data_IF_499762445466
#
_entry.id   IF_499762445466
#
_cell.length_a   1.000
_cell.length_b   1.000
_cell.length_c   1.000
_cell.angle_alpha   90.00
_cell.angle_beta   90.00
_cell.angle_gamma   90.00
#
_symmetry.space_group_name_H-M   'P 1'
#
loop_
_entity.id
_entity.type
_entity.pdbx_description
1 polymer ?
#
# COMPACT_ATOMS: atom_id res chain seq x y z
N UNK A 1 -17.80 -0.93 26.19
CA UNK A 1 -16.75 -2.20 25.25
C UNK A 1 -17.09 -1.76 24.17
N UNK A 2 -16.18 -1.51 23.42
CA UNK A 2 -16.39 -1.19 21.87
C UNK A 2 -15.80 -2.54 21.74
N UNK A 3 -16.18 -3.13 20.91
CA UNK A 3 -16.07 -4.77 20.07
C UNK A 3 -14.95 -4.39 19.14
N UNK A 4 -13.52 -5.35 19.54
CA UNK A 4 -12.73 -5.39 18.67
C UNK A 4 -13.21 -5.88 16.79
N UNK A 5 -13.14 -4.73 16.65
CA UNK A 5 -13.19 -4.69 15.16
C UNK A 5 -12.53 -5.93 14.49
N UNK A 6 -13.35 -6.61 13.33
CA UNK A 6 -12.03 -7.63 12.59
C UNK A 6 -10.98 -6.80 11.73
N UNK A 7 -9.97 -6.01 11.75
CA UNK A 7 -9.23 -5.24 11.07
C UNK A 7 -9.67 -5.53 9.44
N UNK A 8 -9.26 -4.56 8.87
CA UNK A 8 -9.60 -4.26 7.64
C UNK A 8 -8.53 -5.56 7.02
N UNK A 9 -8.95 -6.28 6.15
CA UNK A 9 -8.20 -6.80 5.39
C UNK A 9 -6.49 -6.43 4.50
N UNK A 10 -5.54 -6.21 4.95
CA UNK A 10 -4.83 -5.66 4.65
C UNK A 10 -3.89 -6.52 3.31
N UNK A 11 -3.13 -5.91 2.60
CA UNK A 11 -2.15 -7.09 1.69
C UNK A 11 -0.75 -6.34 1.99
N UNK A 12 -0.07 -7.69 2.72
CA UNK A 12 1.16 -7.81 2.64
C UNK A 12 2.03 -7.95 1.56
N UNK A 13 3.15 -7.12 1.30
CA UNK A 13 4.09 -7.19 0.14
C UNK A 13 5.44 -7.74 0.43
N UNK A 14 5.59 -9.04 -0.02
CA UNK A 14 6.76 -9.44 -0.17
C UNK A 14 8.13 -9.04 -1.08
N UNK A 15 9.10 -9.09 -0.57
CA UNK A 15 10.16 -8.38 -1.23
C UNK A 15 11.48 -9.13 -1.08
N UNK A 16 12.32 -8.72 -2.31
CA UNK A 16 13.75 -9.64 -2.03
C UNK A 16 14.88 -8.98 -1.47
N UNK A 17 15.96 -9.34 -1.12
CA UNK A 17 17.20 -8.39 -0.65
C UNK A 17 17.40 -7.14 -0.95
N UNK A 18 16.98 -7.10 -2.32
CA UNK A 18 17.22 -5.43 -2.88
C UNK A 18 15.68 -4.87 -3.34
N UNK A 19 14.90 -5.04 -2.26
CA UNK A 19 13.00 -4.53 -2.12
C UNK A 19 12.72 -4.50 -3.42
N UNK A 20 13.09 -5.41 -4.61
CA UNK A 20 12.31 -5.19 -5.80
C UNK A 20 11.09 -6.25 -5.20
N UNK A 21 9.67 -5.88 -5.41
CA UNK A 21 8.52 -6.76 -5.06
C UNK A 21 8.35 -7.99 -5.82
N UNK A 22 8.36 -9.02 -5.20
CA UNK A 22 8.25 -10.84 -5.67
C UNK A 22 6.93 -11.38 -5.45
N UNK A 23 5.94 -11.05 -4.62
CA UNK A 23 4.51 -11.44 -4.37
C UNK A 23 3.77 -10.64 -3.67
N UNK A 24 2.78 -10.72 -3.60
CA UNK A 24 1.43 -9.84 -2.75
C UNK A 24 0.47 -11.54 -1.91
N UNK A 25 0.35 -10.85 -0.80
CA UNK A 25 -0.52 -12.13 0.04
C UNK A 25 -1.97 -11.09 1.00
N UNK A 26 -2.79 -12.06 0.70
CA UNK A 26 -3.96 -11.60 2.03
C UNK A 26 -3.71 -11.40 2.91
N UNK A 27 -3.83 -10.41 4.57
CA UNK A 27 -3.23 -10.24 5.27
C UNK A 27 -4.26 -10.23 6.44
N UNK A 28 -4.64 -10.78 7.44
CA UNK A 28 -5.52 -10.87 8.05
C UNK A 28 -5.32 -10.10 9.73
N UNK A 29 -4.80 -8.93 9.61
CA UNK A 29 -4.11 -8.61 10.73
C UNK A 29 -3.56 -8.35 12.01
N UNK A 30 -2.84 -9.59 12.25
CA UNK A 30 -1.84 -10.12 13.59
C UNK A 30 -0.76 -9.91 13.91
N UNK A 31 -0.11 -9.59 12.76
CA UNK A 31 1.36 -9.33 12.88
C UNK A 31 2.02 -7.75 12.33
N UNK A 32 2.91 -7.12 12.26
CA UNK A 32 3.57 -6.16 11.40
C UNK A 32 3.98 -6.56 10.01
N UNK A 33 3.18 -5.86 9.54
CA UNK A 33 3.29 -6.24 7.47
C UNK A 33 3.77 -4.86 6.92
N UNK A 34 4.33 -4.91 5.95
CA UNK A 34 4.91 -4.01 4.60
C UNK A 34 3.65 -3.88 4.06
N UNK A 35 2.87 -2.92 3.75
CA UNK A 35 1.61 -2.69 3.07
C UNK A 35 1.88 -1.53 1.85
N UNK A 36 0.85 -2.08 1.30
CA UNK A 36 0.79 -0.52 -0.08
C UNK A 36 -0.09 0.62 0.90
N UNK A 37 0.82 1.40 0.96
CA UNK A 37 -0.25 2.64 1.30
C UNK A 37 -0.58 3.97 0.54
N UNK A 38 -1.05 2.76 -0.89
CA UNK A 38 -1.52 3.81 -1.94
C UNK A 38 -1.14 4.86 -2.79
N UNK A 39 0.34 4.98 -2.25
CA UNK A 39 1.39 5.78 -3.04
C UNK A 39 2.41 5.21 -3.74
N UNK A 40 2.46 5.83 -4.86
CA UNK A 40 3.70 4.67 -6.48
C UNK A 40 4.01 5.92 -6.72
N UNK A 41 5.43 5.69 -7.29
CA UNK A 41 5.92 6.61 -8.38
C UNK A 41 6.27 6.03 -9.45
N UNK A 42 5.81 6.89 -10.35
CA UNK A 42 6.03 6.28 -11.80
C UNK A 42 6.32 7.31 -12.78
N UNK A 43 7.18 7.26 -13.97
CA UNK A 43 7.92 7.70 -15.10
C UNK A 43 6.73 7.75 -16.31
N UNK A 44 7.01 8.79 -17.24
CA UNK A 44 6.04 8.90 -18.33
C UNK A 44 6.20 7.54 -19.24
N UNK A 45 6.97 6.90 -19.12
CA UNK A 45 7.03 5.44 -20.02
C UNK A 45 5.93 4.54 -19.13
N UNK A 46 5.68 4.44 -18.14
CA UNK A 46 5.08 3.67 -17.70
C UNK A 46 3.53 3.93 -18.07
N UNK A 47 3.54 5.07 -18.12
CA UNK A 47 2.06 5.02 -18.59
C UNK A 47 1.57 4.79 -19.96
N UNK A 48 2.26 4.53 -20.70
CA UNK A 48 2.36 3.66 -22.33
C UNK A 48 2.38 2.46 -21.70
N UNK A 49 3.38 1.75 -20.81
CA UNK A 49 2.91 0.22 -20.28
C UNK A 49 1.73 -0.14 -19.68
N UNK A 50 1.52 0.77 -18.62
CA UNK A 50 -0.46 0.61 -18.15
C UNK A 50 -1.23 0.79 -18.74
N UNK A 51 -1.26 1.69 -20.24
CA UNK A 51 -2.08 2.07 -21.29
C UNK A 51 -1.97 0.22 -22.16
N UNK A 52 -1.09 -0.51 -22.27
CA UNK A 52 -0.63 -1.40 -23.37
C UNK A 52 -1.43 -2.88 -22.37
N UNK A 53 -1.26 -3.01 -20.96
CA UNK A 53 -1.08 -3.96 -20.23
C UNK A 53 -2.96 -3.75 -20.33
N UNK A 54 -3.49 -2.41 -19.73
CA UNK A 54 -4.88 -2.76 -19.64
C UNK A 54 -5.64 -3.07 -21.16
N UNK A 55 -5.05 -2.88 -22.42
CA UNK A 55 -5.88 -2.78 -23.09
C UNK A 55 -6.20 -4.34 -24.01
N UNK A 56 -4.33 -5.28 -23.41
CA UNK A 56 -3.91 -6.27 -23.59
C UNK A 56 -4.36 -6.96 -23.32
N UNK A 57 -4.64 -7.21 -22.09
CA UNK A 57 -4.81 -8.35 -20.64
C UNK A 57 -5.81 -8.21 -19.72
N UNK A 58 -6.84 -6.94 -19.86
CA UNK A 58 -7.84 -6.71 -19.14
C UNK A 58 -8.90 -6.87 -20.30
N UNK A 59 -9.00 -7.96 -19.97
CA UNK A 59 -10.93 -7.96 -20.68
C UNK A 59 -12.27 -8.07 -19.91
N UNK A 60 -13.14 -8.14 -20.52
CA UNK A 60 -14.73 -7.46 -19.73
C UNK A 60 -14.67 -8.92 -18.46
N UNK A 61 -14.08 -9.54 -18.67
CA UNK A 61 -14.18 -10.82 -17.74
C UNK A 61 -13.64 -10.81 -16.67
N UNK A 62 -12.12 -10.64 -16.64
CA UNK A 62 -11.17 -10.02 -15.70
C UNK A 62 -12.03 -8.47 -15.21
N UNK A 63 -12.51 -7.75 -15.53
CA UNK A 63 -13.04 -6.40 -15.01
C UNK A 63 -14.20 -6.51 -14.14
N UNK A 64 -14.68 -8.21 -14.48
CA UNK A 64 -15.77 -8.37 -13.82
C UNK A 64 -15.47 -9.09 -12.79
N UNK A 65 -14.50 -9.85 -12.86
CA UNK A 65 -13.97 -10.96 -11.80
C UNK A 65 -13.18 -10.22 -10.67
N UNK A 66 -12.33 -9.27 -11.13
CA UNK A 66 -11.32 -8.46 -10.34
C UNK A 66 -12.28 -7.53 -9.52
N UNK A 67 -13.14 -6.49 -10.04
CA UNK A 67 -13.60 -5.49 -9.63
C UNK A 67 -12.11 -4.32 -9.13
N UNK A 68 -11.40 -4.73 -10.19
CA UNK A 68 -9.90 -4.37 -10.42
C UNK A 68 -9.48 -3.32 -9.62
N UNK A 69 -9.02 -4.00 -7.95
CA UNK A 69 -8.33 -3.36 -7.55
C UNK A 69 -7.03 -2.62 -7.99
N UNK A 70 -6.22 -1.44 -7.33
CA UNK A 70 -5.12 -1.33 -8.32
C UNK A 70 -3.94 -1.98 -7.46
N UNK A 71 -4.04 -2.58 -6.40
CA UNK A 71 -3.11 -3.11 -6.39
C UNK A 71 -2.90 -4.73 -7.01
N UNK A 72 -4.07 -5.08 -7.88
CA UNK A 72 -4.13 -6.27 -8.70
C UNK A 72 -3.44 -5.48 -9.90
N UNK A 73 -3.46 -4.48 -10.25
CA UNK A 73 -2.64 -3.87 -11.53
C UNK A 73 -1.57 -3.62 -11.00
N UNK A 74 -1.15 -3.45 -9.65
CA UNK A 74 0.78 -3.46 -9.41
C UNK A 74 1.08 -5.02 -9.39
N UNK A 75 0.47 -6.03 -8.96
CA UNK A 75 0.84 -7.31 -8.98
C UNK A 75 1.25 -7.84 -10.25
N UNK A 76 0.20 -7.66 -11.16
CA UNK A 76 0.42 -7.78 -12.46
C UNK A 76 1.56 -7.22 -13.02
N UNK A 77 1.72 -5.88 -13.23
CA UNK A 77 3.24 -4.97 -13.79
C UNK A 77 4.24 -5.51 -12.93
N UNK A 78 4.20 -5.98 -11.18
CA UNK A 78 5.37 -6.62 -10.77
C UNK A 78 6.05 -7.52 -12.03
N UNK A 79 5.24 -8.56 -12.31
CA UNK A 79 4.87 -9.74 -13.07
C UNK A 79 6.44 -9.01 -14.45
N UNK A 80 6.11 -7.94 -14.64
CA UNK A 80 6.53 -7.66 -16.20
C UNK A 80 7.70 -6.23 -15.86
N UNK A 81 7.59 -5.68 -14.62
CA UNK A 81 8.82 -4.76 -14.43
C UNK A 81 9.17 -4.86 -12.74
N UNK A 82 10.17 -5.08 -12.44
CA UNK A 82 11.17 -4.65 -11.07
C UNK A 82 10.54 -3.51 -10.66
N UNK A 83 9.76 -3.82 -9.71
CA UNK A 83 9.15 -2.37 -9.08
C UNK A 83 9.67 -2.35 -7.57
N UNK A 84 10.74 -1.27 -6.65
CA UNK A 84 10.78 -1.45 -6.16
C UNK A 84 9.93 -0.88 -4.55
N UNK A 85 9.72 -1.37 -3.90
CA UNK A 85 9.54 -0.76 -2.52
C UNK A 85 10.00 -0.25 -1.49
N UNK A 86 9.89 0.88 -1.27
CA UNK A 86 10.38 1.47 0.10
C UNK A 86 9.70 1.68 1.50
N UNK A 87 9.96 0.91 2.31
CA UNK A 87 8.94 1.26 3.16
C UNK A 87 9.07 2.66 3.74
N UNK A 88 7.97 3.00 4.90
CA UNK A 88 7.84 4.10 5.05
C UNK A 88 7.83 3.83 6.61
N UNK A 89 8.51 4.47 7.49
CA UNK A 89 7.96 4.28 8.82
C UNK A 89 6.56 5.00 9.29
N UNK A 90 6.03 3.87 10.40
CA UNK A 90 4.38 4.41 11.03
C UNK A 90 4.12 6.08 11.30
N UNK A 91 5.26 6.50 11.85
CA UNK A 91 5.08 7.72 12.11
C UNK A 91 5.06 9.07 11.22
N UNK A 92 5.80 8.38 9.81
CA UNK A 92 5.09 9.54 8.62
C UNK A 92 4.38 8.83 7.79
N UNK A 93 3.17 7.70 8.28
CA UNK A 93 2.34 7.41 6.95
C UNK A 93 1.45 5.74 8.18
N UNK A 94 0.14 5.87 7.78
CA UNK A 94 -0.02 4.86 7.96
C UNK A 94 -1.95 4.55 7.35
N UNK A 95 -2.54 3.64 7.19
CA UNK A 95 -4.06 3.39 6.24
C UNK A 95 -4.38 3.83 7.53
N UNK A 96 -5.87 4.54 7.37
CA UNK A 96 -6.75 4.70 8.10
C UNK A 96 -7.81 3.77 7.87
N UNK A 97 -8.16 2.79 8.33
CA UNK A 97 -8.84 1.46 8.05
C UNK A 97 -10.45 1.96 8.98
N UNK A 98 -9.76 1.61 10.13
CA UNK A 98 -10.58 1.47 11.12
C UNK A 98 -10.61 2.67 12.46
N UNK A 99 -11.43 3.16 13.09
CA UNK A 99 -11.81 4.16 14.16
C UNK A 99 -10.33 4.03 15.03
N UNK A 100 -9.72 2.94 15.32
CA UNK A 100 -8.62 2.92 15.93
C UNK A 100 -7.60 3.25 15.39
N UNK A 101 -7.03 3.37 13.93
CA UNK A 101 -6.04 3.55 12.91
C UNK A 101 -5.98 5.20 13.63
N UNK A 102 -7.62 5.55 13.31
CA UNK A 102 -7.40 7.31 13.22
C UNK A 102 -7.17 7.71 14.82
N UNK A 103 -7.31 7.43 15.98
CA UNK A 103 -6.86 7.32 17.18
C UNK A 103 -5.65 7.30 16.97
N UNK A 104 -4.54 6.45 16.58
CA UNK A 104 -3.55 6.63 16.56
C UNK A 104 -2.62 7.19 15.67
N UNK A 105 -3.14 7.68 14.74
CA UNK A 105 -2.51 8.41 13.64
C UNK A 105 -2.59 9.80 14.78
N UNK A 106 -3.72 10.20 14.86
CA UNK A 106 -3.67 11.71 15.79
C UNK A 106 -2.99 11.24 16.88
N UNK A 107 -2.82 10.61 17.84
CA UNK A 107 -1.57 10.29 18.77
C UNK A 107 -0.53 10.67 18.39
N UNK A 108 -0.10 10.07 17.03
CA UNK A 108 1.33 9.92 17.00
C UNK A 108 1.82 11.95 16.10
N UNK A 109 0.30 12.14 15.55
CA UNK A 109 0.59 13.33 15.22
C UNK A 109 1.12 14.53 16.01
N UNK A 110 0.15 14.39 17.45
CA UNK A 110 0.17 15.11 18.26
C UNK A 110 1.15 15.30 19.46
N UNK A 111 2.09 14.21 19.13
CA UNK A 111 3.16 13.69 20.29
C UNK A 111 4.68 14.34 19.21
N UNK A 112 4.25 13.89 18.00
CA UNK A 112 5.79 14.04 17.00
C UNK A 112 5.35 15.36 15.65
N UNK A 113 4.40 15.67 15.60
CA UNK A 113 4.28 17.07 14.69
C UNK A 113 4.29 18.31 15.48
N UNK A 114 2.86 18.05 15.71
CA UNK A 114 2.16 19.39 16.24
C UNK A 114 2.85 20.64 16.77
N UNK A 115 4.24 19.37 18.12
CA UNK A 115 5.16 20.48 18.79
C UNK A 115 6.94 20.69 18.00
N UNK A 116 6.71 20.31 16.64
CA UNK A 116 7.96 20.40 15.98
C UNK A 116 8.86 21.74 15.96
N UNK A 117 8.99 23.12 16.78
CA UNK A 117 9.03 23.98 16.38
C UNK A 117 10.47 23.52 17.05
N UNK A 118 10.82 22.65 18.02
CA UNK A 118 12.33 22.02 18.41
C UNK A 118 13.18 21.55 17.35
N UNK A 119 12.81 21.45 16.40
CA UNK A 119 13.61 20.23 15.07
C UNK A 119 14.16 21.93 14.42
N UNK A 120 14.83 22.85 14.99
CA UNK A 120 15.80 24.14 14.25
C UNK A 120 16.78 23.92 14.88
N UNK A 121 17.55 23.47 14.72
CA UNK A 121 19.69 23.66 14.93
C UNK A 121 20.22 22.34 14.25
#
# INVERSE_FOLDING_TARGET
>A
MLKESKGVPLTRIHCNRNRIITDYEGYAGRETVVTNLGISYWTRNDAGDFKRFFHQRVDEKMKKRFGLSWEDIFLALSCEKALEAHQLDRKYGCDINILMDYLNACSIYDRLWKNCDSIKK
#
